data_IF_345551160333
#
_entry.id   IF_345551160333
#
_cell.length_a   1.000
_cell.length_b   1.000
_cell.length_c   1.000
_cell.angle_alpha   90.00
_cell.angle_beta   90.00
_cell.angle_gamma   90.00
#
_symmetry.space_group_name_H-M   'P 1'
#
loop_
_entity.id
_entity.type
_entity.pdbx_description
1 polymer ?
#
# COMPACT_ATOMS: atom_id res chain seq x y z
N UNK A 1 -6.02 -2.44 46.06
CA UNK A 1 -5.72 -2.75 45.22
C UNK A 1 -6.41 -1.86 44.33
N UNK A 2 -5.88 -0.31 44.25
CA UNK A 2 -7.13 0.34 43.21
C UNK A 2 -6.16 0.44 41.86
N UNK A 3 -7.61 -0.06 41.01
CA UNK A 3 -7.05 0.58 39.58
C UNK A 3 -8.30 1.00 38.51
N UNK A 4 -7.63 2.01 38.67
CA UNK A 4 -8.64 3.69 38.08
C UNK A 4 -8.85 3.19 36.77
N UNK A 5 -10.20 3.31 36.58
CA UNK A 5 -11.07 3.47 35.82
C UNK A 5 -10.64 4.58 34.75
N UNK A 6 -9.76 5.05 33.56
CA UNK A 6 -9.79 6.07 32.87
C UNK A 6 -10.84 5.88 31.29
N UNK A 7 -11.78 6.99 31.80
CA UNK A 7 -12.76 7.65 31.12
C UNK A 7 -12.36 8.87 30.38
N UNK A 8 -12.01 8.98 28.99
CA UNK A 8 -11.75 9.91 28.23
C UNK A 8 -12.97 10.29 27.47
N UNK A 9 -13.53 11.12 28.10
CA UNK A 9 -14.19 12.69 27.80
C UNK A 9 -13.51 12.83 26.38
N UNK A 10 -14.47 13.11 25.20
CA UNK A 10 -13.96 13.86 24.14
C UNK A 10 -15.46 14.73 24.16
N UNK A 11 -15.51 15.67 24.75
CA UNK A 11 -16.83 16.86 24.21
C UNK A 11 -15.75 17.46 23.22
N UNK A 12 -15.98 18.03 21.33
CA UNK A 12 -15.91 19.00 20.90
C UNK A 12 -16.72 19.35 20.22
N UNK A 13 -17.16 20.59 20.55
CA UNK A 13 -17.88 21.60 20.52
C UNK A 13 -17.72 21.65 18.81
N UNK A 14 -19.25 21.69 18.19
CA UNK A 14 -19.66 22.13 16.89
C UNK A 14 -20.27 23.76 17.21
N UNK A 15 -19.50 24.30 16.46
CA UNK A 15 -20.21 26.07 16.64
C UNK A 15 -20.19 26.37 15.23
N UNK A 16 -21.48 27.12 14.64
CA UNK A 16 -21.48 28.27 13.22
C UNK A 16 -21.65 27.40 12.21
N UNK A 17 -21.81 27.46 11.30
CA UNK A 17 -23.02 28.58 10.85
C UNK A 17 -24.39 28.05 10.15
N UNK A 18 -25.47 28.35 10.15
CA UNK A 18 -26.55 29.07 9.24
C UNK A 18 -26.27 29.90 8.43
N UNK A 19 -26.53 29.52 7.15
CA UNK A 19 -26.91 30.83 6.40
C UNK A 19 -27.86 30.46 5.28
N UNK A 20 -29.34 31.35 5.23
CA UNK A 20 -30.64 31.27 4.73
C UNK A 20 -30.19 31.53 3.37
N UNK A 21 -31.58 31.12 2.99
CA UNK A 21 -31.68 31.22 1.13
C UNK A 21 -32.06 32.42 0.44
N UNK A 22 -32.07 32.34 -0.35
CA UNK A 22 -32.51 33.22 -1.93
C UNK A 22 -31.61 34.84 -1.97
N UNK A 23 -31.77 35.54 -3.15
CA UNK A 23 -32.69 34.85 -4.44
C UNK A 23 -31.25 35.46 -5.45
N UNK A 24 -31.96 34.78 -6.90
CA UNK A 24 -31.21 34.83 -8.39
C UNK A 24 -31.18 36.78 -7.93
N UNK A 25 -29.74 36.80 -9.30
CA UNK A 25 -29.43 37.86 -10.16
C UNK A 25 -28.90 37.76 -10.91
N UNK A 26 -29.11 37.76 -12.72
CA UNK A 26 -28.77 37.70 -13.80
C UNK A 26 -27.60 38.40 -13.69
N UNK A 27 -25.57 38.04 -13.99
CA UNK A 27 -24.86 38.71 -13.77
C UNK A 27 -24.26 38.06 -15.31
N UNK A 28 -24.17 38.44 -16.33
CA UNK A 28 -23.81 38.13 -17.72
C UNK A 28 -21.86 38.77 -17.59
N UNK A 29 -21.28 37.57 -17.08
CA UNK A 29 -19.73 37.48 -17.10
C UNK A 29 -19.02 36.60 -17.86
N UNK A 30 -18.45 37.47 -18.85
CA UNK A 30 -18.11 36.81 -20.53
C UNK A 30 -16.97 35.93 -19.69
N UNK A 31 -16.92 34.48 -20.09
CA UNK A 31 -15.33 33.48 -20.04
C UNK A 31 -13.99 34.40 -20.15
N UNK A 32 -13.26 34.80 -19.67
CA UNK A 32 -12.63 34.96 -20.05
C UNK A 32 -11.34 34.14 -20.95
N UNK A 33 -10.50 34.54 -22.04
CA UNK A 33 -10.07 32.85 -22.99
C UNK A 33 -8.76 32.34 -22.13
N UNK A 34 -8.56 31.04 -22.42
CA UNK A 34 -7.76 30.23 -21.50
C UNK A 34 -6.54 30.27 -22.72
N UNK A 35 -5.59 31.77 -22.39
CA UNK A 35 -4.23 31.84 -22.41
C UNK A 35 -3.57 32.98 -21.74
N UNK A 36 -3.12 32.71 -20.38
CA UNK A 36 -2.06 33.83 -20.35
C UNK A 36 -1.13 32.49 -18.99
N UNK A 37 -0.38 32.00 -19.31
CA UNK A 37 0.57 31.05 -18.36
C UNK A 37 1.38 32.18 -18.13
N UNK A 38 1.32 32.69 -16.27
CA UNK A 38 2.55 33.50 -15.96
C UNK A 38 4.14 33.65 -16.73
N UNK A 39 4.34 34.41 -17.54
CA UNK A 39 6.29 34.20 -18.01
C UNK A 39 6.83 34.59 -17.07
N UNK A 40 6.95 34.01 -15.86
CA UNK A 40 7.75 33.58 -14.81
C UNK A 40 8.17 32.53 -13.83
N UNK A 41 7.16 31.37 -14.53
CA UNK A 41 7.74 30.04 -13.87
C UNK A 41 8.83 29.48 -14.70
N UNK A 42 9.98 29.69 -13.98
CA UNK A 42 11.11 29.28 -14.24
C UNK A 42 11.17 27.91 -13.42
N UNK A 43 11.17 27.11 -14.42
CA UNK A 43 11.12 25.36 -13.90
C UNK A 43 12.42 25.31 -13.52
N UNK A 44 12.59 24.87 -12.18
CA UNK A 44 13.58 24.95 -11.36
C UNK A 44 14.99 23.86 -12.35
N UNK A 45 15.80 24.85 -12.47
CA UNK A 45 17.28 24.51 -12.71
C UNK A 45 17.51 23.06 -12.47
N UNK A 46 17.13 21.85 -13.59
CA UNK A 46 17.31 20.65 -12.78
C UNK A 46 19.06 20.60 -12.23
N UNK A 47 19.03 20.16 -10.95
CA UNK A 47 20.01 19.93 -10.54
C UNK A 47 20.87 18.79 -11.01
N UNK A 48 22.53 18.88 -10.92
CA UNK A 48 23.31 17.76 -11.48
C UNK A 48 23.98 17.64 -10.42
N UNK A 49 24.13 16.65 -9.95
CA UNK A 49 25.24 15.70 -8.64
C UNK A 49 26.37 15.75 -9.67
N UNK A 50 27.48 15.88 -9.18
CA UNK A 50 28.90 15.99 -9.51
C UNK A 50 29.43 14.52 -8.86
N UNK A 51 30.53 14.15 -9.46
CA UNK A 51 30.75 12.34 -9.04
C UNK A 51 31.31 12.87 -7.33
N UNK A 52 31.86 13.76 -7.04
CA UNK A 52 32.27 13.77 -5.55
C UNK A 52 31.19 14.06 -4.42
N UNK A 53 30.08 14.23 -5.08
CA UNK A 53 28.85 14.10 -3.88
C UNK A 53 28.35 12.68 -4.10
N UNK A 54 28.84 11.46 -4.65
CA UNK A 54 27.75 10.53 -4.76
C UNK A 54 28.77 9.74 -3.40
N UNK A 55 27.92 8.78 -2.61
CA UNK A 55 28.22 8.15 -1.56
C UNK A 55 28.97 7.15 -2.12
N UNK A 56 30.54 6.55 -1.42
CA UNK A 56 31.10 5.78 -1.87
C UNK A 56 30.56 4.30 -2.31
N UNK A 57 30.06 3.79 -1.75
CA UNK A 57 29.23 2.14 -2.65
C UNK A 57 28.55 2.84 -3.46
N UNK A 58 27.71 3.83 -4.20
CA UNK A 58 27.34 4.04 -4.86
C UNK A 58 27.98 4.11 -6.12
N UNK A 59 29.25 5.40 -5.64
CA UNK A 59 30.20 5.72 -6.89
C UNK A 59 31.01 3.89 -7.06
N UNK A 60 31.48 3.25 -6.50
CA UNK A 60 31.94 1.84 -6.57
C UNK A 60 31.36 1.12 -7.61
N UNK A 61 29.84 0.84 -7.23
CA UNK A 61 29.13 0.32 -8.32
C UNK A 61 28.79 1.11 -9.83
N UNK A 62 28.85 2.11 -9.53
CA UNK A 62 29.07 2.96 -10.81
C UNK A 62 30.01 2.74 -11.83
N UNK A 63 30.97 2.96 -11.12
CA UNK A 63 32.83 2.71 -11.93
C UNK A 63 32.36 0.96 -12.39
N UNK A 64 32.10 0.15 -11.74
CA UNK A 64 32.14 -1.20 -12.03
C UNK A 64 31.11 -1.08 -13.52
N UNK A 65 30.22 -0.32 -13.85
CA UNK A 65 29.14 -0.63 -14.67
C UNK A 65 29.35 0.60 -15.59
N UNK A 66 30.07 1.54 -15.62
CA UNK A 66 30.10 2.31 -16.38
C UNK A 66 30.88 1.97 -17.78
N UNK A 67 31.79 1.55 -18.03
CA UNK A 67 32.64 0.98 -19.11
C UNK A 67 31.63 -0.03 -19.78
N UNK A 68 30.86 -1.18 -19.25
CA UNK A 68 30.21 -1.82 -19.75
C UNK A 68 28.74 -1.26 -20.52
N UNK A 69 28.49 0.07 -19.91
CA UNK A 69 27.16 0.90 -20.08
C UNK A 69 27.59 1.29 -21.47
N UNK A 70 29.17 2.34 -20.98
CA UNK A 70 29.75 3.40 -22.12
C UNK A 70 29.91 2.45 -23.63
N UNK A 71 30.37 1.10 -23.53
CA UNK A 71 30.55 0.19 -24.26
C UNK A 71 28.30 -0.17 -25.25
N UNK A 72 28.06 -0.62 -24.78
CA UNK A 72 26.96 -1.17 -24.92
C UNK A 72 25.83 0.49 -25.56
N UNK A 73 26.43 1.24 -24.76
CA UNK A 73 25.79 2.61 -25.61
C UNK A 73 26.04 3.26 -27.04
N UNK A 74 27.25 3.13 -27.00
CA UNK A 74 28.15 2.98 -28.46
C UNK A 74 27.83 2.37 -29.39
N UNK A 75 27.46 0.92 -29.31
CA UNK A 75 26.88 -0.45 -30.07
C UNK A 75 25.61 -0.19 -30.66
N UNK A 76 24.53 0.89 -29.36
CA UNK A 76 23.36 1.41 -29.82
C UNK A 76 23.45 2.60 -30.33
N UNK A 77 24.44 3.22 -30.34
CA UNK A 77 24.89 4.29 -31.62
C UNK A 77 24.72 4.15 -32.64
N UNK A 78 26.24 3.38 -32.77
CA UNK A 78 26.52 2.72 -34.43
C UNK A 78 25.66 1.86 -34.82
N UNK A 79 25.03 0.79 -34.29
CA UNK A 79 23.69 0.17 -34.88
C UNK A 79 22.57 1.05 -35.62
N UNK A 80 22.40 2.42 -34.62
CA UNK A 80 21.51 3.58 -35.11
C UNK A 80 21.84 4.52 -36.25
N UNK A 81 23.01 4.58 -36.50
CA UNK A 81 24.16 5.36 -37.00
C UNK A 81 23.87 6.85 -36.65
N UNK A 82 24.13 6.77 -35.38
CA UNK A 82 23.59 7.76 -34.90
C UNK A 82 25.35 8.41 -33.65
N UNK A 83 25.64 9.81 -33.99
CA UNK A 83 26.59 9.94 -32.89
C UNK A 83 26.55 10.14 -31.81
N UNK A 84 27.51 9.56 -30.57
CA UNK A 84 27.27 9.13 -29.21
C UNK A 84 27.09 9.92 -28.51
N UNK A 85 26.05 10.82 -28.01
CA UNK A 85 25.77 12.08 -27.05
C UNK A 85 26.10 12.52 -25.83
N UNK A 86 27.22 11.05 -25.79
CA UNK A 86 27.84 11.10 -23.96
C UNK A 86 26.91 10.74 -22.94
N UNK A 87 25.87 10.54 -22.95
CA UNK A 87 24.44 9.86 -21.98
C UNK A 87 24.39 8.67 -21.83
N UNK A 88 24.86 7.92 -20.81
CA UNK A 88 25.01 6.80 -20.21
C UNK A 88 23.99 6.49 -19.38
N UNK A 89 23.04 5.00 -19.66
CA UNK A 89 22.38 4.87 -18.41
C UNK A 89 22.76 3.33 -17.93
N UNK A 90 22.61 4.13 -16.78
CA UNK A 90 23.75 2.76 -15.88
C UNK A 90 23.05 2.04 -14.90
N UNK A 91 22.67 0.90 -14.12
CA UNK A 91 21.55 0.09 -13.42
C UNK A 91 21.80 1.13 -12.18
N UNK A 92 20.51 1.41 -11.68
CA UNK A 92 20.30 1.33 -10.75
C UNK A 92 21.04 0.54 -9.38
N UNK A 93 21.49 0.46 -8.83
CA UNK A 93 22.25 -0.20 -7.59
C UNK A 93 21.25 -0.50 -6.42
N UNK A 94 20.09 0.55 -6.06
CA UNK A 94 18.92 -0.16 -5.59
C UNK A 94 17.73 -0.84 -5.54
N UNK A 95 17.64 -0.89 -7.42
CA UNK A 95 16.81 -2.19 -8.00
C UNK A 95 16.83 -3.40 -8.44
N UNK A 96 16.20 -4.61 -8.31
CA UNK A 96 16.60 -5.71 -8.86
C UNK A 96 15.67 -5.48 -9.98
N UNK A 97 16.85 -6.40 -10.73
CA UNK A 97 16.12 -6.97 -12.59
C UNK A 97 16.61 -8.35 -12.75
N UNK A 98 16.19 -8.42 -14.26
CA UNK A 98 16.29 -9.51 -14.70
C UNK A 98 17.50 -8.93 -15.42
N UNK A 99 18.79 -10.20 -15.51
CA UNK A 99 19.63 -10.11 -16.38
C UNK A 99 19.90 -11.23 -17.55
N UNK A 100 19.98 -11.17 -18.74
CA UNK A 100 20.19 -12.28 -19.65
C UNK A 100 21.05 -13.24 -18.86
N UNK A 101 20.91 -14.74 -18.88
CA UNK A 101 21.63 -15.72 -18.24
C UNK A 101 23.03 -15.71 -19.12
N UNK A 102 24.13 -16.03 -18.59
CA UNK A 102 25.50 -16.01 -19.32
C UNK A 102 25.01 -17.34 -20.22
N UNK A 103 24.87 -18.29 -19.58
CA UNK A 103 24.98 -19.41 -19.88
C UNK A 103 23.59 -19.92 -21.15
N UNK A 104 23.79 -19.71 -22.73
CA UNK A 104 22.67 -19.85 -23.61
C UNK A 104 21.87 -21.32 -23.62
N UNK A 105 22.13 -22.06 -22.83
CA UNK A 105 21.85 -23.61 -22.73
C UNK A 105 20.71 -23.86 -21.20
N UNK A 106 20.51 -22.42 -20.27
CA UNK A 106 19.76 -22.52 -19.22
C UNK A 106 18.58 -22.09 -19.77
N UNK A 107 17.66 -23.28 -18.94
CA UNK A 107 16.00 -23.06 -19.40
C UNK A 107 15.41 -21.95 -18.98
N UNK A 108 16.02 -20.88 -17.90
CA UNK A 108 15.80 -19.63 -17.76
C UNK A 108 16.37 -18.73 -18.70
N UNK A 109 16.09 -17.95 -19.75
CA UNK A 109 16.62 -17.02 -20.45
C UNK A 109 17.44 -15.56 -19.76
N UNK A 110 16.52 -15.56 -18.63
CA UNK A 110 16.82 -14.13 -17.85
C UNK A 110 16.95 -14.98 -16.13
N UNK A 111 18.26 -14.40 -15.40
CA UNK A 111 18.43 -14.51 -13.87
C UNK A 111 17.88 -13.21 -13.12
N UNK A 112 16.89 -13.57 -12.35
CA UNK A 112 16.80 -12.53 -11.80
C UNK A 112 17.45 -12.43 -10.55
N UNK A 113 18.20 -11.06 -10.69
CA UNK A 113 19.44 -10.21 -9.91
C UNK A 113 19.03 -9.75 -9.13
N UNK A 114 19.53 -9.77 -7.16
CA UNK A 114 18.90 -8.98 -5.95
C UNK A 114 19.68 -7.38 -6.64
N UNK A 115 19.22 -6.51 -5.66
CA UNK A 115 19.77 -4.86 -6.31
C UNK A 115 21.04 -5.12 -5.33
N UNK A 116 22.17 -4.28 -5.89
CA UNK A 116 23.24 -4.65 -5.83
C UNK A 116 23.66 -3.84 -4.24
N UNK A 117 22.96 -3.18 -3.73
CA UNK A 117 23.14 -2.16 -2.15
C UNK A 117 21.59 -2.95 -1.24
N UNK A 118 21.50 -3.72 -0.67
CA UNK A 118 20.64 -4.21 -0.09
C UNK A 118 19.92 -2.80 1.27
N UNK A 119 18.19 -3.18 1.09
CA UNK A 119 17.08 -2.61 2.04
C UNK A 119 18.24 -1.91 3.00
N UNK A 120 18.26 -2.67 3.73
CA UNK A 120 19.14 -2.41 5.22
C UNK A 120 20.17 -1.11 4.81
N UNK A 121 20.99 -1.23 4.19
CA UNK A 121 22.00 -0.73 4.13
C UNK A 121 21.43 0.69 3.18
N UNK A 122 20.25 0.61 1.92
CA UNK A 122 19.58 2.09 1.62
C UNK A 122 19.20 2.62 2.41
N UNK A 123 18.43 2.35 3.87
CA UNK A 123 18.40 3.12 4.27
C UNK A 123 19.21 3.95 5.23
N UNK A 124 19.98 3.09 5.85
CA UNK A 124 21.11 3.79 6.65
C UNK A 124 21.57 4.99 5.32
N UNK A 125 21.74 4.80 4.13
CA UNK A 125 22.32 5.74 3.28
C UNK A 125 21.39 7.07 3.19
N UNK A 126 20.04 6.62 3.36
CA UNK A 126 18.57 7.47 3.69
C UNK A 126 19.28 8.54 4.73
N UNK A 127 19.59 8.01 5.99
CA UNK A 127 19.80 8.81 6.89
C UNK A 127 20.94 9.78 7.43
N UNK A 128 21.88 9.53 6.07
CA UNK A 128 23.28 10.26 6.19
C UNK A 128 23.26 10.94 5.33
N UNK A 129 22.11 11.11 3.91
CA UNK A 129 22.71 11.76 2.49
C UNK A 129 21.38 11.94 2.18
N UNK A 130 21.39 13.31 1.09
CA UNK A 130 20.02 14.01 1.38
C UNK A 130 19.23 12.97 -0.13
N UNK A 131 17.57 12.42 0.46
CA UNK A 131 17.04 11.63 -0.54
C UNK A 131 17.45 12.11 -2.05
N UNK A 132 17.38 13.00 -2.18
CA UNK A 132 17.93 14.07 -3.82
C UNK A 132 19.70 13.62 -4.67
N UNK A 133 20.15 12.95 -3.87
CA UNK A 133 21.67 12.58 -4.49
C UNK A 133 21.38 11.13 -4.29
N UNK A 134 20.43 10.42 -4.08
CA UNK A 134 20.24 8.64 -3.98
C UNK A 134 19.69 7.83 -4.94
N UNK A 135 19.64 7.55 -5.63
CA UNK A 135 18.90 6.31 -6.54
C UNK A 135 17.74 6.08 -6.22
N UNK A 136 16.83 6.73 -7.31
CA UNK A 136 15.25 6.16 -6.87
C UNK A 136 14.93 4.70 -6.45
N UNK A 137 13.98 4.45 -5.44
CA UNK A 137 13.51 2.93 -4.95
C UNK A 137 12.51 3.20 -3.79
N UNK A 138 11.62 1.93 -4.05
CA UNK A 138 11.17 1.76 -2.57
C UNK A 138 11.38 2.08 -1.47
N UNK A 139 12.71 2.84 -1.09
CA UNK A 139 13.00 3.14 0.19
C UNK A 139 12.63 4.58 0.16
N UNK A 140 13.45 5.34 -1.51
CA UNK A 140 13.84 6.93 -1.83
C UNK A 140 12.37 6.84 -2.74
N UNK A 141 11.61 7.81 -2.43
CA UNK A 141 10.51 7.74 -3.52
C UNK A 141 10.46 8.71 -4.35
N UNK A 142 11.69 9.56 -4.29
CA UNK A 142 12.05 10.31 -5.33
C UNK A 142 11.99 9.95 -6.92
N UNK A 143 10.99 9.81 -7.80
CA UNK A 143 10.58 10.03 -8.74
C UNK A 143 12.05 9.51 -9.51
N UNK A 144 12.04 11.06 -9.36
CA UNK A 144 13.50 11.25 -11.18
C UNK A 144 14.32 11.81 -10.12
N UNK A 145 15.34 10.78 -9.78
CA UNK A 145 17.12 11.24 -9.57
C UNK A 145 17.71 12.85 -10.60
N UNK A 146 18.07 13.47 -10.31
CA UNK A 146 18.96 14.25 -10.79
C UNK A 146 20.12 13.15 -11.78
N UNK A 147 20.28 14.02 -13.16
CA UNK A 147 21.54 13.32 -13.89
C UNK A 147 23.20 13.55 -13.08
N UNK A 148 23.75 12.45 -13.21
CA UNK A 148 25.36 12.59 -12.48
C UNK A 148 26.47 13.03 -13.55
N UNK A 149 26.75 13.94 -13.29
CA UNK A 149 28.23 14.21 -13.93
C UNK A 149 29.41 13.63 -13.92
N UNK A 150 29.80 12.66 -14.90
CA UNK A 150 30.90 12.03 -14.35
C UNK A 150 32.46 12.78 -14.90
N UNK A 151 34.07 12.06 -14.22
CA UNK A 151 35.03 12.81 -14.20
C UNK A 151 35.19 13.47 -16.27
N UNK A 152 34.33 12.32 -16.44
CA UNK A 152 34.99 12.73 -18.34
C UNK A 152 34.23 13.36 -18.79
N UNK A 153 33.20 14.09 -18.36
CA UNK A 153 32.03 14.65 -18.78
C UNK A 153 30.77 14.14 -19.00
N UNK A 154 31.01 12.88 -19.03
CA UNK A 154 29.81 11.56 -19.15
C UNK A 154 28.63 11.91 -17.97
N UNK A 155 27.57 11.90 -18.95
CA UNK A 155 26.26 12.28 -17.99
C UNK A 155 25.72 10.87 -17.93
N UNK A 156 25.45 10.58 -16.49
CA UNK A 156 24.89 9.40 -15.99
C UNK A 156 23.01 9.22 -15.98
N UNK A 157 22.47 8.43 -15.75
CA UNK A 157 21.06 8.51 -15.97
C UNK A 157 20.58 6.98 -14.97
N UNK A 158 19.73 6.80 -14.36
CA UNK A 158 19.57 5.55 -13.77
C UNK A 158 18.75 4.81 -14.54
N UNK A 159 19.05 3.94 -14.92
CA UNK A 159 18.35 2.56 -15.43
C UNK A 159 17.28 2.01 -14.66
N UNK A 160 16.51 1.99 -15.08
CA UNK A 160 14.82 1.07 -14.33
C UNK A 160 13.87 2.50 -13.53
N UNK A 161 12.56 2.15 -13.44
CA UNK A 161 11.88 3.28 -12.53
C UNK A 161 11.15 2.07 -11.52
N UNK A 162 11.32 2.50 -10.61
CA UNK A 162 10.53 1.81 -9.33
C UNK A 162 9.06 2.64 -9.58
N UNK A 163 7.90 1.75 -9.78
CA UNK A 163 6.56 2.21 -9.55
C UNK A 163 6.20 1.74 -7.79
N UNK A 164 5.65 2.35 -7.18
CA UNK A 164 4.87 3.09 -5.80
C UNK A 164 3.85 1.47 -5.86
N UNK A 165 3.95 1.02 -5.15
CA UNK A 165 3.08 -0.68 -5.05
C UNK A 165 1.51 0.45 -4.63
N UNK A 166 0.48 -0.04 -5.21
CA UNK A 166 -0.56 0.00 -5.37
C UNK A 166 -0.77 0.02 -4.05
N UNK A 167 -1.88 0.87 -3.10
CA UNK A 167 -2.09 0.17 -1.74
C UNK A 167 -3.47 -0.48 -1.98
N UNK A 168 -2.92 -1.97 -2.17
CA UNK A 168 -4.26 -2.62 -1.94
C UNK A 168 -4.65 -2.89 -1.05
N UNK A 169 -5.91 -2.50 -0.77
CA UNK A 169 -6.18 -2.73 1.03
C UNK A 169 -6.11 -3.99 0.92
N UNK A 170 -5.61 -4.58 2.64
CA UNK A 170 -6.11 -6.08 2.72
C UNK A 170 -6.90 -6.81 2.53
N UNK A 171 -8.23 -6.13 1.75
CA UNK A 171 -9.85 -6.66 1.56
C UNK A 171 -9.96 -6.66 0.04
N UNK A 172 -9.00 -5.83 -0.93
CA UNK A 172 -9.74 -5.60 -1.91
C UNK A 172 -9.55 -6.66 -2.90
N UNK A 173 -8.94 -7.74 -2.38
CA UNK A 173 -9.32 -8.54 -3.64
C UNK A 173 -10.32 -9.82 -2.87
N UNK A 174 -10.79 -9.55 -1.98
CA UNK A 174 -11.72 -10.29 -1.16
C UNK A 174 -13.21 -9.96 -1.59
N UNK A 175 -14.05 -11.28 -2.33
CA UNK A 175 -15.30 -11.13 -2.40
C UNK A 175 -16.02 -10.51 -1.37
N UNK A 176 -16.91 -10.17 -1.66
CA UNK A 176 -17.75 -9.06 -1.02
C UNK A 176 -18.94 -10.54 -0.31
N UNK A 177 -19.09 -10.50 0.85
CA UNK A 177 -20.05 -11.82 1.16
C UNK A 177 -21.65 -10.70 0.63
N UNK A 178 -22.41 -11.96 0.70
CA UNK A 178 -23.64 -11.12 0.24
C UNK A 178 -24.35 -10.08 1.39
N UNK A 179 -24.13 -9.85 2.22
CA UNK A 179 -24.32 -8.53 3.09
C UNK A 179 -23.40 -7.71 3.40
N UNK A 180 -22.34 -7.21 2.19
CA UNK A 180 -21.66 -6.63 1.90
C UNK A 180 -20.01 -6.37 2.70
N UNK A 181 -19.93 -7.13 3.55
CA UNK A 181 -18.89 -7.25 4.48
C UNK A 181 -17.77 -8.32 4.11
N UNK A 182 -16.32 -7.90 3.81
CA UNK A 182 -15.27 -8.94 3.73
C UNK A 182 -14.83 -9.83 4.18
N UNK A 183 -15.67 -10.21 5.70
CA UNK A 183 -15.14 -10.70 7.19
C UNK A 183 -16.12 -11.88 7.10
N UNK A 184 -15.58 -13.24 7.05
CA UNK A 184 -16.54 -14.32 7.03
C UNK A 184 -17.33 -14.12 8.76
N UNK A 185 -17.16 -13.35 9.55
CA UNK A 185 -17.59 -13.73 10.71
C UNK A 185 -16.77 -14.76 11.67
N UNK A 186 -17.23 -14.34 13.21
CA UNK A 186 -16.39 -15.40 13.83
C UNK A 186 -17.39 -16.65 14.21
N UNK A 187 -17.32 -17.86 14.21
CA UNK A 187 -18.54 -19.21 14.25
C UNK A 187 -18.85 -18.82 15.14
N UNK A 188 -19.31 -18.19 16.09
CA UNK A 188 -19.99 -17.40 16.97
C UNK A 188 -21.56 -16.68 16.23
N UNK A 189 -20.89 -15.88 15.58
CA UNK A 189 -21.71 -14.62 14.99
C UNK A 189 -22.43 -15.28 13.89
N UNK A 190 -21.53 -16.42 13.09
CA UNK A 190 -22.12 -17.53 12.03
C UNK A 190 -23.04 -18.33 12.32
N UNK A 191 -22.63 -18.84 14.24
CA UNK A 191 -24.14 -19.61 14.41
C UNK A 191 -25.40 -18.97 15.22
N UNK A 192 -24.97 -17.69 15.32
CA UNK A 192 -25.80 -17.01 16.20
C UNK A 192 -27.31 -16.86 15.72
N UNK A 193 -27.71 -16.93 14.03
CA UNK A 193 -28.86 -16.98 13.88
C UNK A 193 -29.63 -18.33 14.15
N UNK A 194 -28.69 -19.80 14.20
CA UNK A 194 -29.57 -20.73 14.25
C UNK A 194 -29.76 -21.03 15.82
N UNK A 195 -29.20 -20.24 16.57
CA UNK A 195 -28.97 -20.60 18.32
C UNK A 195 -30.13 -19.80 18.63
N UNK A 196 -30.78 -18.31 17.96
CA UNK A 196 -31.81 -18.05 18.22
C UNK A 196 -33.27 -18.21 17.63
N UNK A 197 -33.17 -19.05 16.19
CA UNK A 197 -34.28 -19.84 16.15
C UNK A 197 -34.59 -21.36 17.09
N UNK A 198 -33.25 -21.98 17.37
CA UNK A 198 -33.33 -22.90 18.14
C UNK A 198 -33.70 -22.72 19.64
N UNK A 199 -33.75 -21.41 20.28
CA UNK A 199 -33.94 -21.01 21.33
C UNK A 199 -35.59 -20.63 21.15
N UNK A 200 -36.01 -19.84 20.20
CA UNK A 200 -37.17 -19.83 20.21
C UNK A 200 -38.06 -20.91 19.95
N UNK A 201 -37.69 -21.49 19.37
CA UNK A 201 -38.70 -22.78 18.96
C UNK A 201 -39.03 -23.69 20.35
N UNK A 202 -37.38 -23.77 21.26
CA UNK A 202 -37.13 -24.20 22.43
C UNK A 202 -38.50 -23.50 23.99
N UNK A 203 -38.45 -22.23 23.26
CA UNK A 203 -39.56 -21.65 24.13
C UNK A 203 -41.01 -21.78 24.11
N UNK A 204 -41.23 -21.61 22.55
CA UNK A 204 -42.75 -21.75 22.00
C UNK A 204 -42.92 -23.85 22.65
N UNK A 205 -42.11 -24.64 22.94
CA UNK A 205 -42.53 -25.68 23.13
C UNK A 205 -42.81 -25.88 25.08
N UNK A 206 -42.54 -25.04 25.31
CA UNK A 206 -42.21 -24.69 26.87
C UNK A 206 -43.75 -25.10 27.48
N UNK A 207 -45.10 -24.26 27.30
CA UNK A 207 -46.15 -24.49 28.01
C UNK A 207 -46.54 -26.27 27.29
N UNK A 208 -46.08 -26.72 26.66
CA UNK A 208 -46.42 -28.47 26.26
C UNK A 208 -46.13 -29.11 27.34
N UNK A 209 -44.35 -28.84 28.03
CA UNK A 209 -43.63 -29.14 28.25
C UNK A 209 -44.21 -28.99 30.15
N UNK A 210 -44.62 -27.75 30.43
CA UNK A 210 -45.11 -27.13 32.08
C UNK A 210 -46.22 -28.42 31.73
N UNK A 211 -46.99 -28.61 30.99
CA UNK A 211 -48.55 -29.14 31.16
C UNK A 211 -48.45 -30.80 31.17
N UNK A 212 -47.30 -31.28 30.47
CA UNK A 212 -47.03 -32.66 30.63
C UNK A 212 -46.35 -32.94 31.94
N UNK A 213 -45.41 -32.13 32.71
CA UNK A 213 -44.80 -32.30 33.95
C UNK A 213 -45.96 -31.66 35.30
N UNK A 214 -47.04 -30.89 34.77
CA UNK A 214 -47.41 -30.70 35.62
C UNK A 214 -48.51 -32.03 35.94
N UNK A 215 -48.84 -32.95 34.62
CA UNK A 215 -50.10 -33.68 34.90
C UNK A 215 -49.06 -35.18 34.91
N UNK A 216 -47.41 -35.55 35.18
CA UNK A 216 -46.83 -36.65 35.54
C UNK A 216 -46.80 -36.50 36.85
N UNK A 217 -46.95 -35.04 37.50
CA UNK A 217 -46.69 -34.59 38.95
C UNK A 217 -48.35 -34.97 39.75
N UNK A 218 -48.76 -34.80 39.19
CA UNK A 218 -50.71 -35.17 39.40
C UNK A 218 -51.03 -36.49 39.66
N UNK A 219 -50.29 -37.06 38.78
CA UNK A 219 -50.73 -38.90 38.42
C UNK A 219 -49.58 -39.47 39.75
N UNK A 220 -48.59 -39.35 39.90
CA UNK A 220 -48.11 -39.73 41.03
C UNK A 220 -48.39 -39.20 42.35
N UNK A 221 -48.51 -37.91 42.32
CA UNK A 221 -49.00 -37.44 43.39
C UNK A 221 -50.38 -39.25 43.91
N UNK A 222 -51.61 -38.86 43.09
CA UNK A 222 -52.46 -39.98 42.73
C UNK A 222 -52.36 -41.26 43.34
N UNK A 223 -51.24 -41.98 42.64
CA UNK A 223 -50.82 -43.10 43.07
C UNK A 223 -50.27 -43.01 44.34
N UNK A 224 -49.49 -42.07 44.96
CA UNK A 224 -48.83 -42.00 46.59
C UNK A 224 -49.99 -41.89 47.51
N UNK A 225 -51.42 -41.71 46.84
CA UNK A 225 -52.44 -41.49 47.96
C UNK A 225 -53.01 -42.62 48.25
N UNK A 226 -53.07 -43.75 47.09
CA UNK A 226 -53.25 -45.03 47.28
C UNK A 226 -52.55 -46.35 48.15
N UNK A 227 -51.74 -45.65 48.58
CA UNK A 227 -50.91 -46.72 48.80
C UNK A 227 -50.42 -46.03 50.60
N UNK A 228 -51.29 -44.94 51.03
CA UNK A 228 -51.54 -45.41 52.53
C UNK A 228 -52.57 -45.98 53.09
N UNK A 229 -52.25 -47.22 53.90
CA UNK A 229 -53.41 -47.89 54.82
C UNK A 229 -53.84 -47.07 55.50
N UNK A 230 -54.74 -47.35 55.93
CA UNK A 230 -55.25 -46.24 57.04
C UNK A 230 -55.19 -47.14 58.28
#
# INVERSE_FOLDING_TARGET
MNFARRLFSSSARAASSAQAAAPVAEASMSVPPLHARPAGFRSPKKRVIEMDQLPKPILKQVARDLERAKAAALERAAKRGEKFDGIVSVQNPFLSFWRPSPDPNMRSKFLWTGASIPRRHQKLLLEKYPAVMLPPSETNPVRHAPPIVWNDGTIITWKGSWKPKAETSLYASRRLQSNGTYFKGTKAERDAPARKAEREERMAGMPKRIEEFRKSKKGTKVTGRSAVPF
#
